data_IF_961106341910
#
_entry.id   IF_961106341910
#
_cell.length_a   1.000
_cell.length_b   1.000
_cell.length_c   1.000
_cell.angle_alpha   90.00
_cell.angle_beta   90.00
_cell.angle_gamma   90.00
#
_symmetry.space_group_name_H-M   'P 1'
#
loop_
_entity.id
_entity.type
_entity.pdbx_description
1 polymer ?
#
# COMPACT_ATOMS: atom_id res chain seq x y z
N UNK A 1 -0.32 -13.97 2.18
CA UNK A 1 -0.45 -13.35 3.29
C UNK A 1 1.16 -12.46 3.60
N UNK A 2 0.72 -11.18 3.36
CA UNK A 2 2.06 -10.12 3.85
C UNK A 2 2.12 -9.86 5.18
N UNK A 3 3.00 -9.55 5.95
CA UNK A 3 2.86 -8.67 7.23
C UNK A 3 3.21 -7.30 6.83
N UNK A 4 2.92 -6.17 7.05
CA UNK A 4 3.43 -4.95 6.82
C UNK A 4 3.20 -4.37 8.25
N UNK A 5 4.47 -3.47 8.65
CA UNK A 5 4.55 -2.61 9.56
C UNK A 5 4.98 -1.49 9.56
N UNK A 6 4.43 -0.30 10.30
CA UNK A 6 4.78 1.19 10.51
C UNK A 6 5.36 1.84 11.62
N UNK A 7 5.57 3.08 11.65
CA UNK A 7 6.39 3.45 12.72
C UNK A 7 6.32 3.44 14.58
N UNK A 8 4.63 2.46 14.01
CA UNK A 8 4.72 2.33 15.79
C UNK A 8 4.35 0.87 16.00
N UNK A 9 4.96 0.11 15.75
CA UNK A 9 4.75 -1.52 15.40
C UNK A 9 3.75 -2.20 15.00
N UNK A 10 2.45 -1.92 14.89
CA UNK A 10 1.72 -2.61 14.40
C UNK A 10 1.46 -3.29 13.01
N UNK A 11 1.79 -4.59 13.50
CA UNK A 11 1.84 -5.37 12.22
C UNK A 11 0.52 -6.09 11.62
N UNK A 12 0.16 -6.10 10.47
CA UNK A 12 -1.65 -6.87 10.09
C UNK A 12 -1.34 -7.87 8.67
N UNK A 13 -1.68 -8.26 8.78
CA UNK A 13 -1.94 -9.48 8.00
C UNK A 13 -2.84 -8.73 6.45
N UNK A 14 -2.23 -8.76 5.41
CA UNK A 14 -3.13 -8.40 4.16
C UNK A 14 -3.59 -9.30 3.12
N UNK A 15 -4.40 -9.47 2.57
CA UNK A 15 -4.69 -10.43 1.34
C UNK A 15 -4.08 -9.73 0.32
N UNK A 16 -3.30 -10.59 -0.63
CA UNK A 16 -2.54 -9.98 -1.49
C UNK A 16 -3.28 -11.12 -2.81
N UNK A 17 -3.93 -11.02 -4.15
CA UNK A 17 -3.39 -11.89 -4.99
C UNK A 17 -2.53 -12.94 -5.29
N UNK A 18 -3.12 -14.06 -5.26
CA UNK A 18 -2.31 -15.34 -5.68
C UNK A 18 -1.22 -14.95 -6.78
N UNK A 19 -1.40 -15.08 -7.65
CA UNK A 19 -0.39 -14.04 -9.33
C UNK A 19 0.62 -13.06 -8.76
N UNK A 20 -0.19 -12.44 -8.04
CA UNK A 20 1.40 -11.14 -6.95
C UNK A 20 2.12 -11.77 -6.35
N UNK A 21 1.41 -12.86 -5.29
CA UNK A 21 2.07 -13.43 -4.03
C UNK A 21 3.27 -14.54 -5.21
N UNK A 22 2.82 -14.93 -5.76
CA UNK A 22 3.87 -15.66 -6.76
C UNK A 22 5.01 -15.02 -7.02
N UNK A 23 4.56 -13.92 -7.74
CA UNK A 23 5.73 -12.93 -8.82
C UNK A 23 6.09 -12.48 -7.18
N UNK A 24 6.18 -12.62 -6.33
CA UNK A 24 6.72 -11.66 -5.22
C UNK A 24 8.15 -12.91 -4.60
N UNK A 25 7.58 -14.14 -4.78
CA UNK A 25 8.42 -15.25 -4.30
C UNK A 25 9.73 -15.19 -5.15
N UNK A 26 9.24 -14.67 -6.69
CA UNK A 26 10.68 -15.26 -7.27
C UNK A 26 11.20 -14.12 -7.52
N UNK A 27 11.33 -12.98 -6.25
CA UNK A 27 12.25 -11.77 -6.21
C UNK A 27 12.60 -12.34 -4.46
N UNK A 28 12.36 -13.30 -3.94
CA UNK A 28 12.79 -13.17 -2.33
C UNK A 28 14.62 -13.55 -2.48
N UNK A 29 15.48 -13.44 -1.94
CA UNK A 29 16.66 -13.64 -1.13
C UNK A 29 16.69 -14.77 -0.53
N UNK A 30 17.53 -15.49 -0.35
CA UNK A 30 18.00 -16.63 0.01
C UNK A 30 18.57 -16.06 1.30
N UNK A 31 18.71 -15.39 1.79
CA UNK A 31 19.11 -14.76 2.87
C UNK A 31 18.73 -13.27 2.86
N UNK A 32 18.00 -12.60 3.73
CA UNK A 32 17.40 -11.25 4.40
C UNK A 32 18.91 -10.38 4.12
N UNK A 33 18.63 -9.51 3.07
CA UNK A 33 19.09 -8.53 2.99
C UNK A 33 18.97 -6.79 3.57
N UNK A 34 20.20 -6.52 4.63
CA UNK A 34 19.93 -4.86 5.21
C UNK A 34 19.73 -3.99 4.00
N UNK A 35 19.23 -2.94 4.18
CA UNK A 35 18.93 -1.04 3.60
C UNK A 35 19.07 -0.83 4.03
N UNK A 36 19.31 0.97 3.67
CA UNK A 36 18.50 2.04 4.33
C UNK A 36 17.87 3.19 3.50
N UNK A 37 17.43 3.55 4.14
CA UNK A 37 16.75 4.99 3.30
C UNK A 37 15.96 5.77 4.87
N UNK A 38 16.69 7.56 4.39
CA UNK A 38 16.54 8.17 5.04
C UNK A 38 16.99 7.99 6.60
N UNK A 39 18.14 7.60 6.70
CA UNK A 39 18.79 6.88 7.90
C UNK A 39 17.93 6.15 8.67
N UNK A 40 17.23 5.13 7.99
CA UNK A 40 16.49 4.06 8.70
C UNK A 40 16.85 2.68 8.25
N UNK A 41 17.28 2.10 9.17
CA UNK A 41 17.42 0.72 8.69
C UNK A 41 16.16 -0.43 8.78
N UNK A 42 16.37 -1.18 7.62
CA UNK A 42 15.50 -2.49 7.86
C UNK A 42 16.13 -3.30 7.07
N UNK A 43 15.30 -5.07 7.60
CA UNK A 43 15.48 -6.04 6.78
C UNK A 43 14.52 -5.98 5.69
N UNK A 44 15.24 -6.48 4.44
CA UNK A 44 14.23 -6.76 2.84
C UNK A 44 14.62 -8.19 2.77
N UNK A 45 13.18 -8.83 2.18
CA UNK A 45 13.04 -10.55 2.19
C UNK A 45 13.12 -10.37 0.80
N UNK A 46 12.80 -9.63 -0.07
CA UNK A 46 12.66 -9.78 -1.74
C UNK A 46 13.31 -8.11 -2.39
N UNK A 47 13.76 -8.35 -3.33
CA UNK A 47 14.71 -7.84 -4.45
C UNK A 47 13.88 -6.57 -5.04
N UNK A 48 13.12 -6.03 -3.52
CA UNK A 48 12.27 -4.73 -4.23
C UNK A 48 12.45 -3.44 -4.27
N UNK A 49 12.49 -2.38 -4.71
CA UNK A 49 12.57 -1.08 -4.43
C UNK A 49 11.53 -0.93 -3.21
N UNK A 50 12.57 -0.17 -1.82
CA UNK A 50 11.40 0.62 -0.95
C UNK A 50 11.57 2.00 -0.55
N UNK A 51 10.87 2.51 0.33
CA UNK A 51 10.97 4.02 0.24
C UNK A 51 11.31 4.82 -0.42
N UNK A 52 12.17 6.16 -0.14
CA UNK A 52 12.58 6.58 -1.59
C UNK A 52 12.94 6.23 -3.27
N UNK A 53 13.81 4.64 -2.99
CA UNK A 53 13.80 4.83 -4.15
C UNK A 53 11.97 3.90 -5.34
N UNK A 54 11.45 3.64 -4.51
CA UNK A 54 10.15 3.12 -4.92
C UNK A 54 9.17 4.90 -5.09
N UNK A 55 9.51 5.45 -4.34
CA UNK A 55 8.66 6.53 -4.31
C UNK A 55 9.19 7.23 -5.91
N UNK A 56 10.62 7.56 -6.13
CA UNK A 56 11.50 7.87 -7.16
C UNK A 56 10.53 7.37 -8.74
N UNK A 57 10.91 5.94 -7.83
CA UNK A 57 10.32 5.38 -9.68
C UNK A 57 8.90 4.89 -9.95
N UNK A 58 8.22 4.73 -9.45
CA UNK A 58 6.97 5.10 -9.13
C UNK A 58 6.48 6.64 -10.19
N UNK A 59 6.71 7.84 -9.43
CA UNK A 59 7.11 8.80 -9.83
C UNK A 59 7.26 8.85 -11.17
N UNK A 60 8.64 8.63 -11.63
CA UNK A 60 9.15 8.62 -13.27
C UNK A 60 8.14 7.88 -14.16
N UNK A 61 7.80 6.56 -13.59
CA UNK A 61 6.85 5.83 -14.28
C UNK A 61 5.30 6.61 -14.79
N UNK A 62 4.72 7.51 -13.31
CA UNK A 62 3.80 8.04 -13.47
C UNK A 62 3.98 9.33 -14.58
N UNK A 63 4.70 10.14 -14.51
CA UNK A 63 5.17 11.17 -15.33
C UNK A 63 5.29 10.53 -16.84
N UNK A 64 5.73 9.48 -17.27
CA UNK A 64 6.21 8.86 -18.88
C UNK A 64 4.70 8.46 -18.91
N UNK A 65 4.16 8.10 -18.01
CA UNK A 65 2.78 7.39 -18.70
C UNK A 65 1.58 8.16 -18.87
N UNK A 66 1.74 8.84 -17.95
CA UNK A 66 0.17 9.45 -17.66
C UNK A 66 0.54 11.03 -17.62
N UNK A 67 1.99 11.88 -17.52
CA UNK A 67 2.16 13.27 -17.48
C UNK A 67 1.90 13.89 -16.54
N UNK A 68 1.49 12.94 -15.74
CA UNK A 68 1.27 13.71 -13.66
C UNK A 68 1.39 12.37 -13.12
N UNK A 69 1.90 12.91 -11.87
CA UNK A 69 2.22 11.74 -10.62
C UNK A 69 1.73 12.80 -9.28
N UNK A 70 0.61 11.50 -8.61
CA UNK A 70 0.47 11.83 -7.28
C UNK A 70 1.49 10.74 -6.21
N UNK A 71 2.67 10.66 -6.55
CA UNK A 71 3.39 9.84 -6.17
C UNK A 71 3.01 8.62 -5.59
N UNK A 72 3.64 7.53 -5.02
CA UNK A 72 3.53 5.97 -4.46
C UNK A 72 1.87 6.19 -3.64
N UNK A 73 1.87 7.15 -3.11
CA UNK A 73 0.74 7.52 -2.01
C UNK A 73 -0.67 7.54 -2.78
N UNK A 74 -0.92 7.84 -4.29
CA UNK A 74 -1.55 8.00 -4.70
C UNK A 74 -2.16 5.87 -5.50
N UNK A 75 -1.21 5.49 -4.81
CA UNK A 75 -1.78 4.18 -4.70
C UNK A 75 -2.78 3.65 -3.39
N UNK A 76 -2.76 4.30 -2.53
CA UNK A 76 -3.55 4.19 -1.23
C UNK A 76 -4.75 4.51 -1.68
N UNK A 77 -4.94 5.50 -2.85
CA UNK A 77 -6.07 6.46 -2.60
C UNK A 77 -6.83 5.39 -4.03
N UNK A 78 -5.81 4.95 -4.91
CA UNK A 78 -6.84 3.99 -5.63
C UNK A 78 -7.07 2.49 -5.19
N UNK A 79 -6.52 2.20 -4.09
CA UNK A 79 -6.63 1.06 -3.40
C UNK A 79 -7.95 1.20 -2.65
N UNK A 80 -8.28 2.46 -2.13
CA UNK A 80 -9.26 3.05 -1.40
C UNK A 80 -10.81 2.39 -1.55
N UNK A 81 -10.66 3.25 -2.84
CA UNK A 81 -11.74 3.85 -3.67
C UNK A 81 -11.60 2.51 -4.52
N UNK A 82 -11.57 1.59 -5.38
CA UNK A 82 -11.78 0.26 -6.07
C UNK A 82 -12.18 -0.81 -5.05
N UNK A 83 -11.91 -0.55 -3.65
CA UNK A 83 -12.14 -1.26 -2.34
C UNK A 83 -13.76 -0.76 -2.67
N UNK A 84 -13.98 0.08 -1.90
CA UNK A 84 -15.38 0.91 -1.54
C UNK A 84 -16.30 0.69 -2.89
N UNK A 85 -15.55 0.95 -4.45
CA UNK A 85 -16.64 1.29 -5.88
C UNK A 85 -16.73 0.06 -6.43
N UNK A 86 -16.33 -1.28 -6.26
CA UNK A 86 -16.05 -2.08 -6.94
C UNK A 86 -16.13 -3.12 -6.29
N UNK A 87 -15.01 -3.65 -5.10
CA UNK A 87 -14.71 -4.92 -4.48
C UNK A 87 -15.60 -5.29 -3.49
N UNK A 88 -16.27 -4.12 -2.95
CA UNK A 88 -16.95 -4.81 -1.65
C UNK A 88 -18.73 -4.40 -1.84
N UNK A 89 -19.07 -4.27 -2.96
CA UNK A 89 -20.50 -3.83 -3.16
C UNK A 89 -21.98 -4.50 -2.51
N UNK A 90 -21.09 -5.34 -1.87
CA UNK A 90 -22.38 -6.49 -0.98
C UNK A 90 -22.28 -6.09 0.56
N UNK A 91 -21.25 -6.05 0.82
CA UNK A 91 -20.75 -5.36 2.27
C UNK A 91 -21.68 -3.54 2.39
N UNK A 92 -22.04 -3.69 3.98
CA UNK A 92 -22.28 -2.15 4.67
C UNK A 92 -21.71 -1.16 4.24
N UNK A 93 -21.68 0.17 3.96
CA UNK A 93 -20.42 1.17 3.86
C UNK A 93 -20.02 1.38 5.30
N UNK A 94 -20.91 1.48 5.97
CA UNK A 94 -20.07 1.48 7.39
C UNK A 94 -18.73 0.15 7.12
N UNK A 95 -19.12 -0.71 7.18
CA UNK A 95 -18.34 -2.20 7.52
C UNK A 95 -17.21 -2.57 6.36
N UNK A 96 -17.33 -1.79 5.38
CA UNK A 96 -16.43 -1.14 3.95
C UNK A 96 -15.61 -0.10 4.59
N UNK A 97 -16.15 0.53 5.21
CA UNK A 97 -15.38 1.90 5.70
C UNK A 97 -14.19 1.19 6.96
N UNK A 98 -14.89 0.80 7.73
CA UNK A 98 -14.14 -0.18 8.41
C UNK A 98 -12.84 -1.41 7.83
N UNK A 99 -13.45 -2.32 7.04
CA UNK A 99 -12.10 -3.15 6.49
C UNK A 99 -11.06 -2.39 6.17
N UNK A 100 -11.55 -1.47 4.94
CA UNK A 100 -10.67 -0.12 4.08
C UNK A 100 -9.87 0.37 4.82
N UNK A 101 -10.50 0.67 6.36
CA UNK A 101 -9.48 1.42 7.25
C UNK A 101 -8.34 0.27 8.50
N UNK A 102 -8.39 -0.60 8.13
CA UNK A 102 -7.88 -2.26 8.89
C UNK A 102 -6.36 -2.06 7.66
N UNK A 103 -7.32 -2.05 6.51
CA UNK A 103 -6.19 -2.37 5.67
C UNK A 103 -5.38 -1.33 5.19
N UNK A 104 -5.57 -0.16 5.59
CA UNK A 104 -5.09 1.12 5.35
C UNK A 104 -4.07 1.55 6.28
N UNK A 105 -4.15 1.22 7.90
CA UNK A 105 -4.04 1.06 9.01
C UNK A 105 -3.90 2.49 9.51
N UNK A 106 -5.33 2.89 9.17
CA UNK A 106 -6.32 3.71 9.70
C UNK A 106 -6.94 2.88 10.89
N UNK A 107 -6.11 3.12 12.07
CA UNK A 107 -7.34 2.78 13.66
C UNK A 107 -8.50 3.71 13.86
N UNK A 108 -8.81 5.03 12.89
CA UNK A 108 -9.79 6.04 13.40
C UNK A 108 -10.17 5.64 11.51
N UNK A 109 -11.56 5.05 11.42
CA UNK A 109 -11.63 5.27 10.15
C UNK A 109 -12.75 6.13 9.30
N UNK A 110 -12.78 7.17 9.68
CA UNK A 110 -12.77 8.60 9.90
C UNK A 110 -11.45 9.41 8.95
N UNK A 111 -10.65 8.74 9.03
CA UNK A 111 -9.12 9.15 8.68
C UNK A 111 -9.02 8.25 7.25
N UNK A 112 -9.77 7.14 6.83
CA UNK A 112 -9.77 7.03 5.31
C UNK A 112 -10.65 7.41 4.69
N UNK A 113 -11.64 8.50 5.09
CA UNK A 113 -12.42 9.30 4.79
C UNK A 113 -11.58 10.37 3.55
N UNK A 114 -10.30 10.78 3.99
CA UNK A 114 -9.70 11.42 2.96
C UNK A 114 -9.49 10.77 1.83
N UNK A 115 -9.04 9.86 1.56
CA UNK A 115 -8.45 8.59 0.33
C UNK A 115 -10.03 8.18 -0.25
N UNK A 116 -10.96 8.33 0.30
CA UNK A 116 -12.06 8.19 -0.61
C UNK A 116 -12.74 9.22 -1.16
N UNK A 117 -13.17 10.80 -0.71
CA UNK A 117 -13.12 11.69 -1.13
C UNK A 117 -11.95 12.65 -0.73
N UNK A 118 -10.80 12.97 -1.70
CA UNK A 118 -9.54 13.58 -1.80
C UNK A 118 -9.83 14.95 -1.85
N UNK A 119 -11.09 15.63 -2.23
CA UNK A 119 -11.13 17.08 -2.40
C UNK A 119 -12.84 17.50 -1.44
N UNK A 120 -12.82 16.67 -0.43
CA UNK A 120 -13.98 17.26 0.17
C UNK A 120 -14.99 15.99 -0.34
N UNK A 121 -16.50 15.87 0.33
CA UNK A 121 -17.83 15.44 0.46
C UNK A 121 -18.21 16.78 -0.37
#
# INVERSE_FOLDING_TARGET
MLLSNRENGLVREVFIHQDLADKLETLGFDTPQFSSDRKIRYEQRYNLYAGNRFSKAFSHASYKTLGWSLDAHGLRFSYAQRRMDHELLDVSYDDVLHIVSQELEHFRPEITLRYIYPFGK
#
